data_IF_735993290678
#
_entry.id   IF_735993290678
#
_cell.length_a   1.000
_cell.length_b   1.000
_cell.length_c   1.000
_cell.angle_alpha   90.00
_cell.angle_beta   90.00
_cell.angle_gamma   90.00
#
_symmetry.space_group_name_H-M   'P 1'
#
loop_
_entity.id
_entity.type
_entity.pdbx_description
1 polymer ?
#
# COMPACT_ATOMS: atom_id res chain seq x y z
N UNK A 1 -7.54 -47.43 -33.32
CA UNK A 1 -7.87 -47.05 -32.11
C UNK A 1 -6.89 -46.59 -30.76
N UNK A 2 -7.07 -45.13 -31.54
CA UNK A 2 -6.20 -43.77 -30.49
C UNK A 2 -7.07 -43.07 -29.48
N UNK A 3 -6.71 -43.53 -28.42
CA UNK A 3 -7.57 -42.66 -27.46
C UNK A 3 -6.17 -41.46 -26.78
N UNK A 4 -6.94 -40.58 -27.51
CA UNK A 4 -6.65 -39.15 -26.89
C UNK A 4 -6.80 -38.73 -25.59
N UNK A 5 -6.50 -38.92 -24.73
CA UNK A 5 -6.71 -38.38 -23.28
C UNK A 5 -6.19 -37.08 -23.16
N UNK A 6 -6.60 -35.74 -23.49
CA UNK A 6 -6.34 -34.91 -23.46
C UNK A 6 -6.14 -34.12 -21.52
N UNK A 7 -5.68 -34.31 -20.52
CA UNK A 7 -5.65 -33.88 -19.22
C UNK A 7 -6.05 -32.39 -19.16
N UNK A 8 -6.83 -32.24 -19.26
CA UNK A 8 -7.86 -30.46 -18.98
C UNK A 8 -7.24 -30.14 -17.48
N UNK A 9 -5.76 -29.80 -17.25
CA UNK A 9 -5.31 -29.30 -15.55
C UNK A 9 -6.57 -28.32 -15.54
N UNK A 10 -7.29 -29.03 -14.72
CA UNK A 10 -8.33 -27.85 -13.83
C UNK A 10 -7.64 -27.12 -12.63
N UNK A 11 -7.55 -25.87 -13.10
CA UNK A 11 -6.51 -24.66 -12.11
C UNK A 11 -7.56 -24.83 -10.49
N UNK A 12 -7.72 -25.42 -10.12
CA UNK A 12 -8.11 -25.25 -8.50
C UNK A 12 -7.12 -24.92 -8.00
N UNK A 13 -6.08 -24.18 -7.98
CA UNK A 13 -5.38 -23.69 -7.14
C UNK A 13 -5.99 -23.13 -5.96
N UNK A 14 -6.69 -23.66 -4.86
CA UNK A 14 -7.70 -23.03 -3.89
C UNK A 14 -6.25 -21.75 -3.23
N UNK A 15 -7.11 -20.66 -2.97
CA UNK A 15 -6.59 -19.50 -2.68
C UNK A 15 -6.32 -19.71 -0.83
N UNK A 16 -5.66 -20.90 -0.39
CA UNK A 16 -5.09 -20.38 0.53
C UNK A 16 -4.86 -19.31 1.36
N UNK A 17 -5.72 -17.92 1.74
CA UNK A 17 -5.72 -16.78 1.81
C UNK A 17 -5.88 -16.88 2.92
N UNK A 18 -6.90 -15.71 2.89
CA UNK A 18 -7.30 -14.84 3.76
C UNK A 18 -8.96 -15.42 3.95
N UNK A 19 -9.37 -15.10 5.33
CA UNK A 19 -10.67 -15.92 5.75
C UNK A 19 -11.49 -14.54 5.34
N UNK A 20 -13.10 -15.59 5.07
CA UNK A 20 -13.68 -14.54 4.17
C UNK A 20 -14.07 -13.43 5.77
N UNK A 21 -14.62 -11.93 5.15
CA UNK A 21 -15.51 -10.98 6.22
C UNK A 21 -15.98 -11.67 6.84
N UNK A 22 -16.29 -11.87 8.08
CA UNK A 22 -16.98 -12.39 9.24
C UNK A 22 -17.75 -11.06 9.85
N UNK A 23 -17.01 -9.75 9.97
CA UNK A 23 -17.47 -9.07 10.53
C UNK A 23 -18.79 -8.15 10.76
N UNK A 24 -19.18 -7.62 12.10
CA UNK A 24 -20.59 -7.06 11.82
C UNK A 24 -21.11 -6.89 11.28
N UNK A 25 -22.86 -6.77 10.79
CA UNK A 25 -23.21 -6.18 9.77
C UNK A 25 -23.76 -4.31 10.10
N UNK A 26 -23.18 -3.64 9.71
CA UNK A 26 -22.80 -1.91 9.86
C UNK A 26 -24.32 -1.68 9.47
N UNK A 27 -24.88 -1.06 10.28
CA UNK A 27 -26.17 -0.14 10.09
C UNK A 27 -25.56 1.13 9.70
N UNK A 28 -25.41 1.87 8.27
CA UNK A 28 -25.28 2.71 7.90
C UNK A 28 -25.70 4.16 8.49
N UNK A 29 -26.91 4.02 8.92
CA UNK A 29 -27.51 5.22 9.37
C UNK A 29 -27.37 5.01 10.84
N UNK A 30 -26.50 4.46 11.45
CA UNK A 30 -26.19 5.01 13.33
C UNK A 30 -24.95 4.31 13.20
N UNK A 31 -24.16 4.62 12.13
CA UNK A 31 -22.48 4.33 12.51
C UNK A 31 -21.55 4.89 13.05
N UNK A 32 -22.25 5.30 14.49
CA UNK A 32 -20.98 6.62 15.29
C UNK A 32 -19.67 6.20 15.46
N UNK A 33 -18.84 5.38 14.56
CA UNK A 33 -17.65 4.59 14.42
C UNK A 33 -16.60 6.22 13.80
N UNK A 34 -15.59 5.76 14.62
CA UNK A 34 -14.69 7.01 14.33
C UNK A 34 -14.20 7.06 12.97
N UNK A 35 -13.92 7.56 12.34
CA UNK A 35 -13.18 8.28 10.81
C UNK A 35 -11.47 7.71 11.25
N UNK A 36 -11.37 6.70 10.31
CA UNK A 36 -9.56 6.49 10.01
C UNK A 36 -9.06 7.75 9.36
N UNK A 37 -9.72 7.10 8.03
CA UNK A 37 -9.16 8.07 7.07
C UNK A 37 -10.32 9.09 6.19
N UNK A 38 -10.28 10.49 6.51
CA UNK A 38 -11.09 11.35 5.37
C UNK A 38 -10.62 11.75 4.26
N UNK A 39 -11.02 11.67 2.87
CA UNK A 39 -10.20 12.59 1.86
C UNK A 39 -11.45 13.29 1.43
N UNK A 40 -11.04 14.36 1.44
CA UNK A 40 -12.39 15.63 1.21
C UNK A 40 -11.21 16.49 -0.36
N UNK A 41 -12.47 16.29 -1.29
CA UNK A 41 -12.19 17.38 -2.79
C UNK A 41 -10.82 17.21 -3.11
N UNK A 42 -10.30 16.21 -3.30
CA UNK A 42 -8.34 15.33 -3.09
C UNK A 42 -8.81 15.55 -4.97
N UNK A 43 -7.90 16.87 -5.11
CA UNK A 43 -7.30 16.61 -6.95
C UNK A 43 -5.70 16.53 -6.98
N UNK A 44 -5.52 15.61 -7.64
CA UNK A 44 -3.87 15.69 -7.85
C UNK A 44 -3.39 16.01 -9.30
N UNK A 45 -2.47 16.87 -9.36
CA UNK A 45 -1.92 16.87 -10.48
C UNK A 45 -0.34 17.10 -10.63
N UNK A 46 -0.03 16.36 -11.56
CA UNK A 46 1.54 16.66 -12.30
C UNK A 46 1.67 17.23 -13.51
N UNK A 47 2.79 17.87 -12.85
CA UNK A 47 3.53 18.81 -14.11
C UNK A 47 4.21 18.06 -14.84
N UNK A 48 3.84 17.74 -16.26
CA UNK A 48 4.88 16.47 -17.35
C UNK A 48 5.58 17.82 -17.80
N UNK A 49 7.26 17.36 -17.90
CA UNK A 49 8.16 18.73 -19.04
C UNK A 49 7.89 17.60 -20.15
N UNK A 50 7.90 18.24 -21.16
CA UNK A 50 7.13 17.36 -22.91
C UNK A 50 8.29 17.62 -23.02
N UNK A 51 9.79 18.12 -22.87
CA UNK A 51 10.91 18.12 -23.50
C UNK A 51 11.93 17.88 -21.66
N UNK A 52 12.71 16.64 -22.04
CA UNK A 52 13.90 16.47 -21.60
C UNK A 52 15.03 17.38 -21.75
N UNK A 53 15.45 18.66 -21.06
CA UNK A 53 16.15 19.46 -20.96
C UNK A 53 17.34 18.52 -20.19
N UNK A 54 18.42 18.35 -20.33
CA UNK A 54 19.87 18.08 -20.12
C UNK A 54 20.83 18.75 -19.94
N UNK A 55 20.40 19.89 -20.30
CA UNK A 55 21.53 20.71 -19.41
C UNK A 55 20.75 22.39 -19.23
N UNK A 56 21.71 23.20 -18.31
CA UNK A 56 21.18 23.98 -17.27
C UNK A 56 21.08 25.50 -18.40
N UNK A 57 22.00 25.59 -19.86
CA UNK A 57 21.83 26.51 -20.09
C UNK A 57 20.68 26.17 -21.52
N UNK A 58 20.70 25.16 -21.87
CA UNK A 58 18.98 24.77 -22.58
C UNK A 58 18.27 25.32 -21.70
N UNK A 59 17.58 24.86 -20.64
CA UNK A 59 16.90 25.32 -19.41
C UNK A 59 16.93 26.66 -19.69
N UNK A 60 17.88 27.30 -19.59
CA UNK A 60 17.52 29.05 -19.45
C UNK A 60 17.34 29.35 -20.68
N UNK A 61 17.68 29.24 -21.69
CA UNK A 61 17.46 29.88 -23.30
C UNK A 61 16.06 29.24 -23.71
N UNK A 62 15.51 27.92 -23.29
CA UNK A 62 14.01 27.90 -23.58
C UNK A 62 12.89 28.32 -22.76
N UNK A 63 13.46 29.07 -21.15
CA UNK A 63 12.93 29.54 -20.27
C UNK A 63 12.83 31.00 -20.88
N UNK A 64 14.19 31.91 -21.22
CA UNK A 64 13.32 33.38 -21.74
C UNK A 64 12.72 33.39 -22.83
N UNK A 65 12.90 32.25 -23.86
CA UNK A 65 12.14 31.81 -24.94
C UNK A 65 10.83 31.61 -24.78
N UNK A 66 10.23 31.53 -23.75
CA UNK A 66 9.01 31.03 -23.00
C UNK A 66 8.50 29.51 -23.62
N UNK A 67 9.21 28.67 -24.06
CA UNK A 67 9.44 27.57 -24.78
C UNK A 67 9.10 26.52 -24.33
N UNK A 68 9.22 27.00 -23.02
CA UNK A 68 8.87 25.01 -21.82
C UNK A 68 7.45 24.91 -21.88
N UNK A 69 7.00 24.14 -22.76
CA UNK A 69 5.59 23.57 -22.74
C UNK A 69 5.20 22.27 -21.91
N UNK A 70 4.70 22.70 -20.60
CA UNK A 70 4.17 21.83 -19.74
C UNK A 70 2.87 20.94 -19.66
N UNK A 71 2.85 19.78 -19.84
CA UNK A 71 1.43 19.24 -19.74
C UNK A 71 1.24 19.15 -18.20
N UNK A 72 0.02 19.22 -17.73
CA UNK A 72 -0.62 18.85 -16.40
C UNK A 72 -1.44 17.60 -16.75
N UNK A 73 -0.86 17.02 -16.24
CA UNK A 73 -1.71 15.68 -15.81
C UNK A 73 -2.60 15.35 -14.67
N UNK A 74 -4.28 14.80 -14.68
CA UNK A 74 -4.98 15.31 -13.42
C UNK A 74 -4.58 13.83 -13.37
N UNK A 75 -4.24 12.98 -12.64
CA UNK A 75 -4.43 12.20 -11.89
C UNK A 75 -5.20 11.74 -11.08
N UNK A 76 -5.67 12.30 -9.63
CA UNK A 76 -6.90 12.67 -9.10
C UNK A 76 -7.87 13.65 -9.16
N UNK A 77 -9.52 13.97 -9.61
CA UNK A 77 -9.68 14.68 -10.07
C UNK A 77 -11.05 14.78 -8.68
N UNK A 78 -10.84 15.24 -7.57
CA UNK A 78 -12.25 15.83 -7.03
C UNK A 78 -12.99 14.82 -6.41
N UNK A 79 -11.76 13.96 -5.48
CA UNK A 79 -11.87 12.44 -4.96
C UNK A 79 -12.44 12.98 -3.47
N UNK A 80 -13.38 12.44 -2.76
CA UNK A 80 -14.03 12.22 -1.30
C UNK A 80 -14.79 11.22 -1.17
N UNK A 81 -13.69 10.19 -0.06
CA UNK A 81 -14.92 9.67 0.56
C UNK A 81 -14.58 9.00 2.55
N UNK A 82 -14.77 8.58 3.17
CA UNK A 82 -14.44 8.05 4.52
C UNK A 82 -14.48 7.06 4.40
N UNK A 83 -13.38 6.33 5.13
CA UNK A 83 -12.87 5.08 6.24
C UNK A 83 -13.30 5.43 7.44
N UNK A 84 -14.34 4.48 7.96
CA UNK A 84 -14.71 3.91 9.93
C UNK A 84 -13.38 2.83 10.13
N UNK A 85 -13.11 3.36 11.58
CA UNK A 85 -12.39 2.54 12.29
C UNK A 85 -12.82 1.40 12.01
N UNK A 86 -11.58 0.15 11.25
CA UNK A 86 -11.96 -1.71 11.44
C UNK A 86 -12.98 -1.65 10.05
N UNK A 87 -13.43 -0.69 9.38
CA UNK A 87 -13.50 -0.93 7.43
C UNK A 87 -12.22 -1.29 6.89
N UNK A 88 -12.80 -2.22 5.83
CA UNK A 88 -11.71 -2.84 4.78
C UNK A 88 -12.30 -2.36 3.83
N UNK A 89 -11.27 -1.44 3.06
CA UNK A 89 -12.28 -0.62 1.82
C UNK A 89 -11.07 -0.91 0.85
N UNK A 90 -11.91 -1.88 -0.30
CA UNK A 90 -11.13 -2.28 -1.83
C UNK A 90 -11.10 -0.70 -2.54
N UNK A 91 -10.05 -0.48 -2.84
CA UNK A 91 -9.85 0.30 -4.05
C UNK A 91 -10.01 -0.23 -5.59
N UNK A 92 -10.84 -0.55 -6.45
CA UNK A 92 -10.87 -1.01 -7.53
C UNK A 92 -10.27 0.19 -9.26
N UNK A 93 -9.78 -0.46 -10.36
CA UNK A 93 -9.98 0.30 -11.03
C UNK A 93 -8.76 -0.45 -12.40
N UNK A 94 -8.64 0.11 -13.57
CA UNK A 94 -8.10 -0.52 -14.12
C UNK A 94 -6.66 0.46 -14.39
N UNK A 95 -5.30 -0.49 -14.56
CA UNK A 95 -3.78 0.44 -14.87
C UNK A 95 -4.11 1.51 -14.99
N UNK A 96 -3.51 2.99 -14.62
CA UNK A 96 -3.30 4.16 -14.56
C UNK A 96 -5.14 4.99 -14.10
N UNK A 97 -5.51 4.50 -14.01
CA UNK A 97 -6.92 4.75 -12.74
C UNK A 97 -6.80 5.77 -12.22
N UNK A 98 -5.43 6.42 -11.19
CA UNK A 98 -5.39 6.56 -10.26
C UNK A 98 -4.81 5.85 -9.20
N UNK A 99 -5.18 4.35 -8.61
CA UNK A 99 -5.12 4.07 -7.35
C UNK A 99 -3.92 4.13 -6.84
N UNK A 100 -2.29 4.21 -7.60
CA UNK A 100 -1.69 3.92 -6.61
C UNK A 100 -1.19 5.49 -6.09
N UNK A 101 -1.51 6.18 -7.02
CA UNK A 101 -1.40 8.09 -6.54
C UNK A 101 -2.55 8.17 -5.51
N UNK A 102 -3.28 7.91 -5.35
CA UNK A 102 -4.96 8.08 -4.42
C UNK A 102 -3.59 7.39 -3.01
N UNK A 103 -3.49 6.15 -3.16
CA UNK A 103 -2.76 5.35 -1.64
C UNK A 103 -1.42 6.46 -1.54
N UNK A 104 -0.56 6.53 -2.10
CA UNK A 104 0.28 7.85 -2.06
C UNK A 104 0.20 8.72 -1.23
N UNK A 105 -0.92 9.38 -1.85
CA UNK A 105 -1.28 10.58 -1.26
C UNK A 105 -2.36 10.82 0.53
N UNK A 106 -3.12 9.43 0.50
CA UNK A 106 -2.98 9.09 1.58
C UNK A 106 -2.02 8.99 2.41
N UNK A 107 -0.98 8.52 2.49
CA UNK A 107 0.40 8.23 2.86
C UNK A 107 1.15 9.53 3.69
N UNK A 108 0.81 9.99 2.55
CA UNK A 108 1.39 11.52 2.19
C UNK A 108 2.51 11.76 1.71
N UNK A 109 2.85 10.71 0.93
CA UNK A 109 4.25 10.88 -0.20
C UNK A 109 3.80 11.88 -1.26
N UNK A 110 2.67 11.90 -1.88
CA UNK A 110 2.45 13.17 -2.05
C UNK A 110 1.61 14.06 -1.72
N UNK A 111 1.65 15.70 -1.84
CA UNK A 111 0.70 16.51 -1.11
C UNK A 111 -0.32 16.81 -2.07
N UNK A 112 -1.51 16.63 -2.04
CA UNK A 112 -2.74 16.88 -2.95
C UNK A 112 -2.43 18.28 -3.59
N UNK A 113 -2.94 18.61 -5.06
CA UNK A 113 -2.76 20.00 -5.39
C UNK A 113 -4.37 20.99 -4.56
N UNK A 114 -5.39 20.15 -4.71
CA UNK A 114 -6.48 21.06 -4.29
C UNK A 114 -6.91 19.49 -3.38
N UNK A 115 -7.83 20.57 -1.99
CA UNK A 115 -8.70 19.31 -1.14
C UNK A 115 -7.57 18.83 0.26
N UNK A 116 -8.06 18.13 0.60
CA UNK A 116 -7.40 17.65 2.32
C UNK A 116 -7.48 16.40 2.40
N UNK A 117 -6.95 15.75 2.98
CA UNK A 117 -6.50 14.09 3.97
C UNK A 117 -6.31 14.32 5.29
N UNK A 118 -7.56 13.87 6.07
CA UNK A 118 -7.15 14.19 7.51
C UNK A 118 -6.99 12.41 7.55
N UNK A 119 -5.97 12.12 8.74
CA UNK A 119 -5.89 10.31 9.26
C UNK A 119 -5.55 10.53 10.23
N UNK A 120 -6.38 9.70 11.59
CA UNK A 120 -6.53 9.28 12.71
C UNK A 120 -5.52 7.81 12.95
N UNK A 121 -4.41 7.83 13.61
CA UNK A 121 -2.99 7.27 13.64
C UNK A 121 -2.11 7.00 13.50
N UNK A 122 -1.15 5.79 13.08
CA UNK A 122 -0.86 5.52 12.22
C UNK A 122 -0.83 4.33 10.85
N UNK A 123 -0.65 5.14 10.05
CA UNK A 123 -0.29 4.37 8.58
C UNK A 123 0.47 3.05 8.07
N UNK A 124 0.53 2.08 8.11
CA UNK A 124 1.71 1.16 7.39
C UNK A 124 1.46 0.82 6.49
N UNK A 125 2.05 1.48 5.19
CA UNK A 125 2.19 0.98 3.69
C UNK A 125 2.87 -0.35 3.48
N UNK A 126 2.15 -1.58 2.82
CA UNK A 126 2.73 -2.64 2.39
C UNK A 126 3.07 -3.02 1.11
N UNK A 127 3.02 -1.11 0.11
CA UNK A 127 2.56 -1.42 -0.88
C UNK A 127 4.43 -0.96 -1.72
N UNK A 128 5.10 -0.68 -1.58
CA UNK A 128 6.79 -0.44 -1.53
C UNK A 128 7.26 -1.03 -0.63
N UNK A 129 7.59 -2.70 -0.23
CA UNK A 129 8.44 -2.74 1.02
C UNK A 129 9.76 -2.58 0.65
N UNK A 130 10.60 -1.69 1.95
CA UNK A 130 11.63 -1.47 1.90
C UNK A 130 12.09 -0.14 0.90
N UNK A 131 10.62 1.25 0.51
CA UNK A 131 10.70 2.53 0.00
C UNK A 131 11.23 3.00 1.10
N UNK A 132 12.50 3.75 0.71
CA UNK A 132 12.79 4.87 2.49
C UNK A 132 14.22 4.01 2.56
N UNK A 133 14.83 2.63 2.57
CA UNK A 133 15.60 2.20 2.72
C UNK A 133 17.16 2.64 2.46
N UNK A 134 17.96 2.84 3.30
CA UNK A 134 19.30 3.47 2.77
C UNK A 134 20.03 2.71 2.43
N UNK A 135 20.80 2.51 1.07
CA UNK A 135 21.14 1.19 1.25
C UNK A 135 22.62 1.03 2.08
N UNK A 136 23.59 2.24 1.81
CA UNK A 136 24.68 2.28 3.17
C UNK A 136 24.36 1.61 4.13
N UNK A 137 23.39 1.85 4.73
CA UNK A 137 23.07 1.28 5.99
C UNK A 137 22.76 -0.26 6.44
N UNK A 138 22.98 -0.47 7.42
CA UNK A 138 22.71 -1.92 8.02
C UNK A 138 21.04 -2.34 7.99
N UNK A 139 21.04 -3.45 7.96
CA UNK A 139 19.18 -3.85 8.05
C UNK A 139 18.68 -3.30 9.34
N UNK A 140 19.91 -3.52 10.87
CA UNK A 140 19.40 -3.18 11.96
C UNK A 140 19.14 -1.55 11.89
N UNK A 141 20.55 -0.67 11.49
CA UNK A 141 20.06 0.51 11.47
C UNK A 141 18.55 1.08 10.46
N UNK A 142 18.67 0.45 9.13
CA UNK A 142 17.07 0.33 8.84
C UNK A 142 15.89 0.07 9.80
N UNK A 143 16.04 -0.53 10.54
CA UNK A 143 14.71 -0.76 11.68
C UNK A 143 14.16 0.90 11.60
N UNK A 144 15.67 1.33 12.37
CA UNK A 144 15.19 2.61 13.15
C UNK A 144 14.86 3.81 12.23
N UNK A 145 15.73 3.65 10.66
CA UNK A 145 15.35 4.59 10.18
C UNK A 145 13.68 4.67 9.37
N UNK A 146 13.28 3.70 8.96
CA UNK A 146 12.32 2.76 8.45
C UNK A 146 10.85 3.09 9.34
N UNK A 147 11.33 2.52 10.49
CA UNK A 147 10.34 3.17 11.58
C UNK A 147 9.81 3.97 11.64
N UNK A 148 11.16 5.22 11.69
CA UNK A 148 11.19 6.68 11.93
C UNK A 148 10.00 7.37 10.68
N UNK A 149 10.34 6.87 9.59
CA UNK A 149 9.46 7.48 8.36
C UNK A 149 8.15 7.04 8.78
N UNK A 150 7.72 6.03 9.59
CA UNK A 150 6.59 5.47 9.74
C UNK A 150 5.95 6.17 11.15
N UNK A 151 6.40 6.75 11.63
CA UNK A 151 6.16 7.99 13.02
C UNK A 151 6.61 7.53 14.36
N UNK A 152 6.90 6.32 14.28
CA UNK A 152 7.41 5.53 15.71
C UNK A 152 9.03 5.89 16.34
N UNK A 153 8.53 5.89 17.60
CA UNK A 153 9.42 6.53 18.62
C UNK A 153 10.87 5.53 18.30
N UNK A 154 12.24 5.74 18.96
CA UNK A 154 13.49 5.07 18.94
C UNK A 154 13.20 4.66 20.31
N UNK A 155 12.63 4.55 21.44
CA UNK A 155 12.14 3.67 22.60
C UNK A 155 11.21 2.69 22.03
N UNK A 156 10.20 2.76 21.55
CA UNK A 156 9.26 2.39 21.10
C UNK A 156 9.86 0.37 20.33
N UNK A 157 10.83 1.31 19.18
CA UNK A 157 11.40 0.32 18.50
C UNK A 157 12.15 -0.31 18.83
N UNK A 158 13.53 0.35 20.08
CA UNK A 158 13.97 -0.96 21.03
C UNK A 158 13.72 -1.90 21.33
N UNK A 159 12.31 -1.59 22.06
CA UNK A 159 11.16 -3.18 22.53
C UNK A 159 10.85 -3.99 21.34
N UNK A 160 10.84 -3.49 20.26
CA UNK A 160 10.51 -4.39 19.16
C UNK A 160 11.40 -4.71 18.34
N UNK A 161 12.73 -4.70 18.24
CA UNK A 161 14.18 -4.66 17.48
C UNK A 161 14.24 -6.45 17.17
N UNK A 162 13.96 -6.92 18.32
CA UNK A 162 14.31 -8.43 18.36
C UNK A 162 13.05 -9.13 17.72
N UNK A 163 11.32 -8.83 18.07
CA UNK A 163 10.63 -9.46 17.44
C UNK A 163 10.78 -9.00 15.67
N UNK A 164 11.36 -7.72 15.21
CA UNK A 164 11.20 -7.49 13.77
C UNK A 164 12.28 -8.81 13.48
N UNK A 165 13.28 -8.77 13.84
CA UNK A 165 14.66 -9.03 13.34
C UNK A 165 14.22 -10.70 13.15
N UNK A 166 13.42 -11.36 14.12
CA UNK A 166 13.09 -12.74 14.01
C UNK A 166 12.19 -13.22 13.37
N UNK A 167 11.30 -12.20 13.03
CA UNK A 167 10.47 -12.67 11.86
C UNK A 167 10.86 -12.26 10.42
N UNK A 168 11.91 -11.24 10.58
CA UNK A 168 12.37 -11.02 8.99
C UNK A 168 13.10 -12.31 8.55
N UNK A 169 13.96 -13.23 9.94
CA UNK A 169 14.64 -14.51 9.32
C UNK A 169 15.89 -13.77 8.82
N UNK A 170 16.40 -13.13 8.99
CA UNK A 170 17.37 -11.99 8.16
C UNK A 170 18.77 -12.63 8.86
N UNK A 171 18.26 -13.25 10.29
CA UNK A 171 19.65 -13.88 11.07
C UNK A 171 21.24 -13.15 11.18
N UNK A 172 21.80 -13.35 10.62
CA UNK A 172 23.50 -12.51 10.69
C UNK A 172 23.53 -11.43 9.67
N UNK A 173 22.36 -11.27 8.57
CA UNK A 173 22.73 -10.28 7.52
C UNK A 173 22.15 -9.35 8.06
N UNK A 174 21.70 -9.28 9.45
CA UNK A 174 21.03 -7.59 9.98
C UNK A 174 22.08 -6.99 9.82
N UNK A 175 23.38 -7.27 10.67
CA UNK A 175 24.35 -6.31 10.52
C UNK A 175 25.07 -6.05 9.42
N UNK A 176 24.46 -6.70 7.87
CA UNK A 176 24.97 -6.40 6.81
C UNK A 176 24.66 -5.26 5.99
N UNK A 177 25.18 -3.99 5.14
CA UNK A 177 24.14 -3.05 4.38
C UNK A 177 23.60 -3.89 3.36
N UNK A 178 22.38 -2.88 3.29
CA UNK A 178 21.29 -3.55 2.86
C UNK A 178 21.43 -3.19 1.21
N UNK A 179 22.61 -2.82 0.54
CA UNK A 179 23.39 -2.83 -0.67
C UNK A 179 23.24 -4.27 -1.02
N UNK A 180 24.00 -4.98 0.23
CA UNK A 180 24.23 -6.71 -0.19
C UNK A 180 22.63 -7.42 -0.32
N UNK A 181 21.61 -6.87 0.16
CA UNK A 181 20.40 -7.84 0.07
C UNK A 181 19.73 -7.83 -1.27
N UNK A 182 18.82 -9.33 -1.22
CA UNK A 182 18.19 -9.53 -2.42
C UNK A 182 16.97 -8.84 -2.54
N UNK A 183 16.12 -8.75 -3.25
CA UNK A 183 14.75 -7.92 -3.73
C UNK A 183 14.01 -8.58 -2.24
N UNK A 184 13.93 -10.23 -1.84
CA UNK A 184 13.53 -10.62 -1.02
C UNK A 184 14.24 -10.34 0.36
N UNK A 185 15.15 -10.07 0.61
CA UNK A 185 15.26 -9.84 1.93
C UNK A 185 15.45 -8.85 2.16
N UNK A 186 15.25 -7.82 1.23
CA UNK A 186 14.84 -6.29 1.30
C UNK A 186 12.92 -6.28 2.13
N UNK A 187 12.40 -7.08 0.89
CA UNK A 187 10.99 -7.06 1.15
C UNK A 187 10.51 -7.72 2.53
N UNK A 188 11.61 -8.82 2.90
CA UNK A 188 10.99 -9.66 4.21
C UNK A 188 10.99 -8.43 5.34
N UNK A 189 12.42 -7.56 5.19
CA UNK A 189 12.73 -6.59 6.47
C UNK A 189 11.42 -5.80 6.27
N UNK A 190 11.19 -5.22 5.27
CA UNK A 190 10.34 -4.01 5.25
C UNK A 190 9.00 -4.32 5.82
N UNK A 191 8.04 -5.40 5.46
CA UNK A 191 7.18 -6.51 5.99
C UNK A 191 7.34 -6.47 7.60
N UNK A 192 8.46 -6.99 7.96
CA UNK A 192 8.67 -7.45 9.36
C UNK A 192 8.56 -6.14 10.07
N UNK A 193 9.28 -5.02 9.85
CA UNK A 193 8.79 -3.85 10.59
C UNK A 193 7.88 -2.95 10.34
N UNK A 194 6.63 -3.04 8.70
CA UNK A 194 5.87 -2.55 9.01
C UNK A 194 4.63 -3.12 9.79
N UNK A 195 4.88 -4.28 10.02
CA UNK A 195 3.65 -5.31 10.65
C UNK A 195 4.01 -6.23 12.20
N UNK A 196 5.16 -5.29 13.22
CA UNK A 196 5.58 -5.12 14.22
C UNK A 196 5.07 -4.39 15.33
N UNK A 197 4.73 -3.36 14.52
CA UNK A 197 3.77 -2.39 15.09
C UNK A 197 2.55 -2.41 14.91
N UNK A 198 1.41 -2.31 15.47
CA UNK A 198 0.13 -2.45 15.70
C UNK A 198 -0.64 -1.17 15.00
N UNK A 199 -0.64 -0.92 13.44
CA UNK A 199 -1.02 0.37 12.80
C UNK A 199 -2.38 0.57 13.27
N UNK A 200 -2.91 2.07 12.85
CA UNK A 200 -4.54 1.86 12.91
C UNK A 200 -4.74 1.66 12.20
N UNK A 201 -3.92 1.95 10.52
CA UNK A 201 -4.48 1.31 9.23
C UNK A 201 -3.68 1.06 8.45
N UNK A 202 -3.75 -0.46 7.51
CA UNK A 202 -2.95 -1.31 6.90
C UNK A 202 -3.57 -0.84 5.39
N UNK A 203 -2.63 -0.26 4.63
CA UNK A 203 -2.77 -0.38 3.24
C UNK A 203 -1.92 -1.95 2.55
N UNK A 204 -2.65 -2.28 1.88
CA UNK A 204 -2.32 -3.44 0.83
C UNK A 204 -2.34 -3.36 -0.48
N UNK A 205 -1.20 -3.61 -0.94
CA UNK A 205 -1.55 -3.88 -2.35
C UNK A 205 -1.53 -5.79 -2.67
N UNK A 206 -1.91 -5.56 -4.25
CA UNK A 206 -2.16 -6.98 -4.28
C UNK A 206 -0.87 -8.48 -4.08
N UNK A 207 -0.01 -7.72 -3.97
CA UNK A 207 1.09 -8.36 -4.01
C UNK A 207 1.71 -8.70 -2.33
N UNK A 208 0.83 -9.34 -1.58
CA UNK A 208 1.41 -9.80 -0.03
C UNK A 208 2.08 -11.48 -0.74
N UNK A 209 2.67 -11.26 -1.71
CA UNK A 209 3.71 -12.40 -2.05
C UNK A 209 4.94 -11.95 -2.06
N UNK A 210 5.12 -12.09 -0.48
CA UNK A 210 6.85 -11.25 -0.18
C UNK A 210 7.67 -12.18 0.20
N UNK A 211 8.74 -12.80 -0.30
CA UNK A 211 9.62 -13.53 0.17
C UNK A 211 9.94 -15.09 -0.82
N UNK A 212 10.04 -15.86 -0.36
CA UNK A 212 10.12 -17.34 -0.42
C UNK A 212 8.33 -17.95 0.13
N UNK A 213 8.13 -19.18 -0.31
CA UNK A 213 6.67 -19.60 -0.51
C UNK A 213 6.80 -19.91 1.15
N UNK A 214 7.68 -20.44 2.39
CA UNK A 214 7.71 -20.09 3.60
C UNK A 214 7.02 -18.94 4.11
N UNK A 215 8.25 -17.90 3.60
CA UNK A 215 7.69 -16.42 4.55
C UNK A 215 6.21 -16.18 3.88
N UNK A 216 6.16 -16.19 2.65
CA UNK A 216 4.45 -16.06 2.65
C UNK A 216 3.53 -16.66 3.46
N UNK A 217 3.40 -17.79 3.67
CA UNK A 217 2.62 -18.21 4.34
C UNK A 217 2.85 -17.43 5.85
N UNK A 218 4.10 -17.07 6.19
CA UNK A 218 3.91 -16.41 7.48
C UNK A 218 3.31 -15.45 7.66
N UNK A 219 3.96 -14.48 6.65
CA UNK A 219 3.41 -12.95 6.33
C UNK A 219 1.60 -13.07 6.14
N UNK A 220 1.19 -14.12 5.31
CA UNK A 220 -0.53 -14.09 5.32
C UNK A 220 -1.14 -14.58 6.97
N UNK A 221 -0.37 -15.56 7.71
CA UNK A 221 -0.59 -15.57 9.10
C UNK A 221 -0.74 -13.88 9.82
N UNK A 222 0.49 -13.27 9.64
CA UNK A 222 0.33 -11.72 10.79
C UNK A 222 -0.38 -11.41 10.38
N UNK A 223 -1.32 -10.82 8.62
CA UNK A 223 -1.98 -10.10 7.92
C UNK A 223 -3.06 -10.49 8.48
N UNK A 224 -3.65 -11.99 8.48
CA UNK A 224 -4.86 -12.23 9.44
C UNK A 224 -5.10 -11.91 10.73
N UNK A 225 -3.92 -12.48 11.03
CA UNK A 225 -4.18 -11.74 12.82
C UNK A 225 -3.91 -10.33 12.99
N UNK A 226 -3.64 -9.44 12.21
CA UNK A 226 -4.14 -7.86 12.32
C UNK A 226 -5.71 -7.94 11.91
N UNK A 227 -6.29 -8.73 10.77
CA UNK A 227 -8.00 -8.37 10.79
C UNK A 227 -8.74 -8.90 11.55
N UNK A 228 -8.28 -9.67 12.66
CA UNK A 228 -9.03 -10.63 13.68
C UNK A 228 -8.89 -9.78 14.80
N UNK A 229 -8.02 -8.33 15.03
CA UNK A 229 -7.86 -7.16 15.67
C UNK A 229 -9.03 -6.18 15.42
N UNK A 230 -9.68 -6.26 14.11
CA UNK A 230 -10.33 -5.29 13.47
C UNK A 230 -9.97 -4.17 13.37
N UNK A 231 -8.56 -4.38 12.65
CA UNK A 231 -8.02 -3.23 12.09
C UNK A 231 -8.34 -2.70 10.51
N UNK A 232 -8.44 -1.62 10.65
CA UNK A 232 -9.00 -0.75 9.83
C UNK A 232 -8.21 -1.07 8.11
N UNK A 233 -8.41 -1.34 6.87
CA UNK A 233 -7.62 -1.73 5.75
C UNK A 233 -7.53 -1.18 4.84
N UNK A 234 -6.86 -0.63 3.68
CA UNK A 234 -7.04 0.05 2.23
C UNK A 234 -6.32 -0.97 1.35
N UNK A 235 -6.72 -1.76 0.47
CA UNK A 235 -6.96 -3.11 -0.51
C UNK A 235 -7.06 -2.39 -1.40
N UNK A 236 -5.85 -2.75 -2.39
CA UNK A 236 -5.76 -2.84 -3.89
C UNK A 236 -5.81 -3.90 -4.19
N UNK A 237 -6.73 -4.61 -5.16
CA UNK A 237 -6.97 -5.53 -6.40
C UNK A 237 -7.12 -5.30 -7.48
N UNK A 238 -7.03 -6.66 -8.32
CA UNK A 238 -7.44 -6.59 -9.70
C UNK A 238 -8.68 -7.62 -9.06
N UNK A 239 -8.73 -8.68 -8.16
CA UNK A 239 -9.32 -9.71 -8.24
C UNK A 239 -10.49 -9.37 -7.18
N UNK A 240 -11.76 -9.45 -7.77
CA UNK A 240 -13.07 -9.31 -7.09
C UNK A 240 -13.23 -10.79 -6.30
N UNK A 241 -12.75 -11.81 -6.18
CA UNK A 241 -13.16 -12.83 -4.91
C UNK A 241 -12.50 -12.71 -4.04
N UNK A 242 -11.02 -12.09 -4.00
CA UNK A 242 -10.56 -11.45 -2.99
C UNK A 242 -11.25 -10.40 -2.06
N UNK A 243 -11.55 -9.43 -3.22
CA UNK A 243 -11.67 -8.06 -2.84
C UNK A 243 -13.13 -8.57 -1.91
N UNK A 244 -14.36 -9.25 -2.38
CA UNK A 244 -15.27 -9.77 -1.96
C UNK A 244 -15.08 -10.82 -0.71
N UNK A 245 -14.03 -11.37 -0.50
CA UNK A 245 -13.51 -12.14 0.80
C UNK A 245 -13.30 -11.33 1.90
N UNK A 246 -12.68 -9.93 1.64
CA UNK A 246 -11.48 -9.36 2.74
C UNK A 246 -12.32 -7.98 3.14
N UNK A 247 -12.81 -7.37 2.17
CA UNK A 247 -13.48 -6.36 2.05
C UNK A 247 -15.28 -6.15 2.51
N UNK A 248 -15.92 -5.31 3.15
CA UNK A 248 -16.77 -4.86 3.70
C UNK A 248 -17.22 -3.32 2.04
N UNK A 249 -16.36 -2.80 2.04
CA UNK A 249 -16.65 -1.61 0.93
C UNK A 249 -15.61 -1.38 -0.36
N UNK A 250 -15.78 -0.86 -1.40
CA UNK A 250 -15.62 -0.58 -2.00
C UNK A 250 -15.36 0.86 -2.76
N UNK A 251 -14.39 0.94 -3.58
CA UNK A 251 -14.70 2.72 -4.50
C UNK A 251 -14.36 1.55 -5.47
N UNK A 252 -14.53 2.31 -6.44
CA UNK A 252 -14.45 2.08 -8.36
C UNK A 252 -14.08 3.88 -8.85
N UNK A 253 -12.24 3.19 -9.30
CA UNK A 253 -11.93 4.48 -9.93
C UNK A 253 -11.70 4.42 -11.57
N UNK A 254 -12.05 5.31 -12.25
CA UNK A 254 -11.96 5.53 -13.36
C UNK A 254 -11.22 6.87 -13.88
N UNK A 255 -9.57 6.78 -14.70
CA UNK A 255 -9.60 7.97 -15.33
C UNK A 255 -8.98 8.95 -14.09
N UNK A 256 -9.07 8.73 -13.03
CA UNK A 256 -8.30 9.71 -11.40
C UNK A 256 -10.28 10.13 -11.11
N UNK A 257 -11.00 10.02 -11.65
CA UNK A 257 -12.25 10.05 -11.18
C UNK A 257 -12.90 9.08 -9.89
N UNK A 258 -13.85 9.05 -9.03
CA UNK A 258 -14.54 8.05 -8.59
C UNK A 258 -15.82 8.00 -9.00
N UNK A 259 -16.01 6.66 -9.52
CA UNK A 259 -17.11 6.30 -10.17
C UNK A 259 -18.10 5.80 -9.65
N UNK A 260 -17.72 5.20 -8.35
CA UNK A 260 -18.57 4.46 -7.22
C UNK A 260 -18.06 4.19 -6.38
N UNK A 261 -18.69 4.18 -5.13
CA UNK A 261 -18.46 3.91 -3.41
C UNK A 261 -19.57 3.59 -2.95
N UNK A 262 -19.32 2.30 -2.60
CA UNK A 262 -20.35 1.61 -1.55
C UNK A 262 -20.06 -0.09 -1.17
N UNK A 263 -21.07 -0.59 -0.20
CA UNK A 263 -20.69 -1.83 -0.16
C UNK A 263 -19.93 -3.30 -1.15
N UNK A 264 -19.83 -4.05 -0.48
CA UNK A 264 -18.77 -4.68 -1.74
C UNK A 264 -19.86 -5.76 -2.63
N UNK A 265 -20.83 -5.81 -1.90
CA UNK A 265 -22.26 -6.72 -2.24
C UNK A 265 -22.77 -6.79 -3.69
#
# INVERSE_FOLDING_TARGET
MQNNNQNVLTNDQKDEGLKVWDGPEIDEEHDDREVAVKVEHVTMRFTLSREKVDNLKEFAIKFLKHQLVYNNFVALNDISFEVKKGDRLAILGLNGAGKSTLLKTIVGVYKPTEGQIYKTGVIAPLLELGAGFDNDYTGRENIYLYGAVLGYSREYLDGKIDEIIDFSELGHFIEVPIKNYSSGMKARLGFSIATAVDPDVLILDEVLSVGDAKFRVKSLAKVQSMFDKGITVLFVSHNIQQVKAICNKAILLEHGNMIAYGDVD
#
